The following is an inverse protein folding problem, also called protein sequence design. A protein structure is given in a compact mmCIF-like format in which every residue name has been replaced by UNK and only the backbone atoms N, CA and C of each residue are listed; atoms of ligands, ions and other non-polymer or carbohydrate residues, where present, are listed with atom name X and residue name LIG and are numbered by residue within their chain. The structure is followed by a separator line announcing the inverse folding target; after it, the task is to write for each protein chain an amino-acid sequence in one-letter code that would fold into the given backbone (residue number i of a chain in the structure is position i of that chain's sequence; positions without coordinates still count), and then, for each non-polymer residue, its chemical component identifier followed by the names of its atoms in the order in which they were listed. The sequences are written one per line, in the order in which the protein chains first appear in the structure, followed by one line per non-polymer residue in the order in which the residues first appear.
data_IF_852983523529
#
_entry.id   IF_852983523529
#
_cell.length_a   1.000
_cell.length_b   1.000
_cell.length_c   1.000
_cell.angle_alpha   90.00
_cell.angle_beta   90.00
_cell.angle_gamma   90.00
#
_symmetry.space_group_name_H-M   'P 1'
#
loop_
_entity.id
_entity.type
_entity.pdbx_description
1 polymer ?
#
# COMPACT_ATOMS: atom_id res chain seq x y z
N UNK A 1 -11.44 25.07 -22.44
CA UNK A 1 -12.04 24.27 -21.38
C UNK A 1 -11.82 23.83 -20.07
N UNK A 2 -11.57 24.50 -18.94
CA UNK A 2 -11.13 23.91 -17.55
C UNK A 2 -11.79 23.03 -17.03
N UNK A 3 -11.15 21.83 -17.44
CA UNK A 3 -11.71 20.29 -16.58
C UNK A 3 -12.09 21.49 -14.97
N UNK A 4 -13.44 21.01 -14.53
CA UNK A 4 -13.88 21.12 -12.92
C UNK A 4 -13.07 20.12 -12.51
N UNK A 5 -12.41 20.50 -11.48
CA UNK A 5 -11.89 18.80 -10.32
C UNK A 5 -12.94 18.42 -9.73
N UNK A 6 -13.13 17.38 -10.21
CA UNK A 6 -14.01 16.60 -9.49
C UNK A 6 -13.88 16.73 -7.74
N UNK A 7 -15.15 16.77 -7.19
CA UNK A 7 -14.93 16.86 -5.64
C UNK A 7 -14.57 15.88 -4.91
N UNK A 8 -13.60 15.83 -4.13
CA UNK A 8 -13.42 14.63 -3.63
C UNK A 8 -13.99 13.91 -2.70
N UNK A 9 -13.96 13.13 -3.21
CA UNK A 9 -14.75 11.73 -2.00
C UNK A 9 -13.86 10.93 -1.00
N UNK A 10 -14.46 11.36 0.02
CA UNK A 10 -14.45 10.75 1.00
C UNK A 10 -14.26 8.87 0.80
N UNK A 11 -12.84 7.98 1.18
CA UNK A 11 -12.79 7.19 0.43
C UNK A 11 -12.67 5.70 1.96
N UNK A 12 -12.32 6.71 2.63
CA UNK A 12 -11.74 6.39 4.21
C UNK A 12 -12.96 6.27 5.12
N UNK A 13 -13.56 5.28 5.67
CA UNK A 13 -14.98 5.92 6.82
C UNK A 13 -13.69 6.08 7.99
N UNK A 14 -13.10 6.74 8.72
CA UNK A 14 -12.37 7.13 9.98
C UNK A 14 -13.22 7.10 11.04
N UNK A 15 -15.11 7.16 11.24
CA UNK A 15 -15.66 7.82 11.96
C UNK A 15 -16.12 5.79 13.17
N UNK A 16 -15.21 5.55 13.42
CA UNK A 16 -15.29 4.15 14.30
C UNK A 16 -14.98 4.33 16.01
N UNK A 17 -15.32 3.50 16.55
CA UNK A 17 -15.21 3.67 18.15
C UNK A 17 -14.02 2.49 18.34
N UNK A 18 -13.23 1.85 17.16
CA UNK A 18 -11.94 0.94 17.67
C UNK A 18 -10.90 2.04 18.10
N UNK A 19 -10.03 1.68 18.88
CA UNK A 19 -8.86 1.83 18.95
C UNK A 19 -7.87 2.66 18.07
N UNK A 20 -7.35 3.55 17.96
CA UNK A 20 -6.05 4.61 16.96
C UNK A 20 -4.63 4.01 17.34
N UNK A 21 -3.87 3.64 16.81
CA UNK A 21 -2.43 3.55 16.99
C UNK A 21 -1.84 4.67 17.00
N UNK A 22 -0.58 5.14 17.46
CA UNK A 22 -0.07 5.86 17.91
C UNK A 22 0.90 6.18 16.30
N UNK A 23 0.67 7.45 16.05
CA UNK A 23 1.32 7.80 14.66
C UNK A 23 3.24 7.92 15.13
N UNK A 24 3.94 6.27 14.66
CA UNK A 24 4.91 6.32 14.83
C UNK A 24 5.81 6.60 13.68
N UNK A 25 5.29 6.77 12.53
CA UNK A 25 5.57 7.54 10.98
C UNK A 25 6.65 8.72 11.09
N UNK A 26 5.27 9.44 11.08
CA UNK A 26 5.60 10.43 11.57
C UNK A 26 6.29 11.44 10.35
N UNK A 27 5.86 11.45 8.97
CA UNK A 27 6.43 11.79 7.93
C UNK A 27 7.64 11.04 7.34
N UNK A 28 7.98 10.22 8.27
CA UNK A 28 10.16 10.01 8.47
C UNK A 28 9.59 8.88 7.10
N UNK A 29 9.71 9.03 5.41
CA UNK A 29 9.62 8.05 4.77
C UNK A 29 11.07 8.37 4.34
N UNK A 30 12.11 8.30 4.99
CA UNK A 30 13.09 7.57 4.67
C UNK A 30 13.80 6.77 5.61
N UNK A 31 13.93 5.72 5.07
CA UNK A 31 14.15 4.32 6.21
C UNK A 31 15.27 3.65 5.63
N UNK A 32 16.13 3.27 6.42
CA UNK A 32 17.56 2.79 5.77
C UNK A 32 17.59 1.25 5.56
N UNK A 33 16.47 0.53 6.07
CA UNK A 33 16.88 -1.03 5.93
C UNK A 33 15.66 -1.08 4.60
N UNK A 34 15.28 -2.41 3.76
CA UNK A 34 14.09 -3.25 3.61
C UNK A 34 13.16 -3.76 4.81
N UNK A 35 11.74 -3.94 4.58
CA UNK A 35 11.25 -4.62 5.88
C UNK A 35 11.37 -3.57 7.15
N UNK A 36 11.98 -2.51 7.09
CA UNK A 36 11.09 -1.50 8.53
C UNK A 36 10.15 -1.04 8.45
N UNK A 37 9.87 -0.05 7.06
CA UNK A 37 8.10 0.77 7.55
C UNK A 37 7.93 -0.06 6.14
N UNK A 38 6.45 -0.17 6.06
CA UNK A 38 5.38 -0.58 5.49
C UNK A 38 4.07 -0.11 5.48
N UNK A 39 3.96 0.96 4.51
CA UNK A 39 2.74 1.30 4.31
C UNK A 39 1.74 0.74 3.48
N UNK A 40 0.43 1.02 4.29
CA UNK A 40 -0.40 0.62 3.12
C UNK A 40 -2.09 1.34 2.98
N UNK A 41 -2.84 1.09 2.23
CA UNK A 41 -3.89 2.39 1.85
C UNK A 41 -5.02 1.80 1.08
N UNK A 42 -6.39 1.61 0.83
CA UNK A 42 -7.06 1.30 0.48
C UNK A 42 -8.05 2.37 -0.79
N UNK A 43 -8.04 2.23 -2.49
CA UNK A 43 -8.21 2.51 -3.06
C UNK A 43 -9.61 1.81 -4.17
N UNK A 44 -10.45 2.50 -4.51
CA UNK A 44 -11.44 2.13 -5.68
C UNK A 44 -11.24 2.39 -7.17
N UNK A 45 -11.40 0.91 -7.50
CA UNK A 45 -11.82 0.36 -9.14
C UNK A 45 -12.95 0.02 -9.17
N UNK A 46 -13.44 1.04 -10.47
CA UNK A 46 -14.55 0.99 -11.22
C UNK A 46 -15.11 0.12 -11.90
N UNK A 47 -15.64 -0.84 -12.22
CA UNK A 47 -15.91 -1.69 -13.28
C UNK A 47 -17.31 -1.96 -13.33
N UNK A 48 -17.75 -2.46 -14.39
CA UNK A 48 -19.46 -2.72 -14.70
C UNK A 48 -20.42 -3.56 -13.79
N UNK A 49 -19.68 -4.60 -13.01
CA UNK A 49 -20.24 -5.39 -11.78
C UNK A 49 -19.94 -4.52 -10.90
N UNK A 50 -19.87 -3.28 -10.48
CA UNK A 50 -19.71 -2.46 -9.74
C UNK A 50 -18.14 -1.95 -9.20
N UNK A 51 -18.07 -1.43 -7.92
CA UNK A 51 -17.23 -1.40 -6.91
C UNK A 51 -15.95 -2.49 -6.86
N UNK A 52 -14.51 -2.06 -6.55
CA UNK A 52 -14.04 -3.60 -6.40
C UNK A 52 -12.47 -2.40 -5.39
N UNK A 53 -12.45 -3.00 -4.39
CA UNK A 53 -11.34 -2.37 -3.38
C UNK A 53 -9.79 -3.04 -3.73
N UNK A 54 -8.79 -1.70 -4.01
CA UNK A 54 -7.53 -2.52 -4.17
C UNK A 54 -7.30 -1.74 -2.70
N UNK A 55 -6.59 -3.25 -2.00
CA UNK A 55 -5.75 -2.57 -1.13
C UNK A 55 -4.22 -2.99 -1.22
N UNK A 56 -2.92 -2.18 -1.09
CA UNK A 56 -1.90 -2.26 -1.44
C UNK A 56 -0.87 -2.01 -0.26
N UNK A 57 0.25 -2.98 0.10
CA UNK A 57 1.38 -2.95 1.01
C UNK A 57 2.78 -2.69 -0.03
N UNK A 58 3.21 -1.51 0.63
CA UNK A 58 4.58 -0.78 -0.12
C UNK A 58 5.49 -1.16 0.78
N UNK A 59 6.67 -1.40 0.97
CA UNK A 59 8.10 -1.16 1.36
C UNK A 59 8.40 0.11 1.06
N UNK A 60 8.65 1.15 2.24
CA UNK A 60 8.81 2.44 2.09
C UNK A 60 10.57 2.35 1.83
N UNK A 61 10.99 1.38 1.67
CA UNK A 61 13.07 1.48 1.38
C UNK A 61 13.08 1.51 -0.21
N UNK A 62 12.43 0.53 -0.55
CA UNK A 62 12.36 0.63 -1.88
C UNK A 62 11.18 0.96 -2.83
N UNK A 63 10.01 1.06 -2.30
CA UNK A 63 8.69 1.33 -2.96
C UNK A 63 8.14 0.28 -3.99
N UNK A 64 8.69 -0.88 -3.28
CA UNK A 64 8.18 -2.02 -3.92
C UNK A 64 6.63 -2.52 -3.14
N UNK A 65 5.68 -2.93 -3.90
CA UNK A 65 4.51 -3.27 -3.45
C UNK A 65 4.93 -4.70 -3.19
N UNK A 66 4.49 -5.15 -1.84
CA UNK A 66 5.14 -6.49 -1.40
C UNK A 66 3.81 -7.22 -1.22
N UNK A 67 2.54 -6.75 -1.58
CA UNK A 67 0.87 -7.14 -0.94
C UNK A 67 0.16 -6.43 -1.55
N UNK A 68 -0.58 -7.08 -2.07
CA UNK A 68 -1.95 -6.81 -2.61
C UNK A 68 -3.29 -7.57 -2.47
N UNK A 69 -4.45 -6.75 -2.39
CA UNK A 69 -5.48 -7.96 -2.81
C UNK A 69 -7.15 -6.58 -3.32
N UNK A 70 -7.69 -7.27 -4.51
CA UNK A 70 -8.29 -7.09 -4.74
C UNK A 70 -9.68 -7.43 -4.78
N UNK A 71 -10.92 -6.95 -4.00
CA UNK A 71 -11.71 -7.48 -3.71
C UNK A 71 -13.08 -6.88 -3.81
N UNK A 72 -14.42 -7.35 -3.82
CA UNK A 72 -15.71 -6.45 -3.77
C UNK A 72 -16.50 -6.23 -2.72
N UNK A 73 -15.63 -6.69 -1.64
CA UNK A 73 -15.85 -6.38 -0.27
C UNK A 73 -15.20 -5.25 0.09
N UNK A 74 -15.25 -4.78 1.26
CA UNK A 74 -14.62 -3.62 2.46
C UNK A 74 -14.24 -4.57 3.55
N UNK A 75 -14.80 -5.53 3.46
CA UNK A 75 -14.55 -6.56 4.77
C UNK A 75 -12.68 -6.55 5.08
N UNK A 76 -12.58 -6.32 6.37
CA UNK A 76 -11.05 -6.84 6.75
C UNK A 76 -10.13 -7.72 6.04
N UNK A 77 -11.06 -9.21 6.16
CA UNK A 77 -10.53 -10.21 5.95
C UNK A 77 -10.40 -10.50 3.97
N UNK A 78 -10.77 -9.94 3.18
CA UNK A 78 -11.05 -9.55 1.89
C UNK A 78 -10.39 -8.75 1.30
N UNK A 79 -10.03 -7.60 2.50
CA UNK A 79 -8.91 -6.58 1.71
C UNK A 79 -7.54 -6.55 2.91
N UNK A 80 -7.67 -6.10 3.84
CA UNK A 80 -5.71 -5.98 4.18
C UNK A 80 -5.48 -6.95 4.96
N UNK A 81 -6.18 -7.91 5.38
CA UNK A 81 -5.70 -9.68 5.48
C UNK A 81 -4.94 -10.24 4.51
N UNK A 82 -5.76 -9.91 3.45
CA UNK A 82 -5.47 -10.64 2.40
C UNK A 82 -4.15 -10.18 1.62
N UNK A 83 -4.13 -8.72 2.02
CA UNK A 83 -2.48 -7.79 1.27
C UNK A 83 -1.80 -8.55 2.23
N UNK A 84 -2.41 -8.80 3.58
CA UNK A 84 -1.09 -8.97 4.76
C UNK A 84 -0.17 -10.41 4.02
N UNK A 85 -1.01 -10.62 4.06
CA UNK A 85 -0.79 -12.52 3.78
C UNK A 85 -0.19 -12.61 2.85
N UNK A 86 -0.06 -11.60 1.59
CA UNK A 86 0.36 -12.02 0.46
C UNK A 86 2.12 -11.23 0.63
N UNK A 87 2.01 -10.18 1.28
CA UNK A 87 3.03 -9.71 2.27
C UNK A 87 4.36 -10.59 2.67
N UNK A 88 3.79 -11.25 3.70
CA UNK A 88 4.10 -12.34 4.41
C UNK A 88 4.53 -13.46 4.09
N UNK A 89 3.70 -13.74 2.58
CA UNK A 89 4.60 -15.27 1.79
C UNK A 89 5.64 -15.07 1.76
N UNK A 90 5.83 -14.01 0.85
CA UNK A 90 7.12 -13.33 -0.01
C UNK A 90 8.43 -12.90 1.09
N UNK A 91 8.23 -12.58 2.51
CA UNK A 91 9.07 -11.79 3.51
C UNK A 91 8.91 -12.50 4.92
N UNK A 92 10.39 -13.19 5.32
CA UNK A 92 10.66 -13.33 6.69
C UNK A 92 10.77 -12.08 7.02
N UNK A 93 9.91 -11.98 9.10
CA UNK A 93 10.59 -10.85 9.43
C UNK A 93 11.34 -11.34 10.36
N UNK A 94 12.39 -10.81 10.50
CA UNK A 94 13.98 -10.61 11.29
C UNK A 94 14.07 -9.90 12.13
N UNK A 95 13.29 -8.00 12.22
CA UNK A 95 13.70 -7.23 12.83
C UNK A 95 12.34 -6.43 13.04
N UNK A 96 12.23 -5.91 14.05
CA UNK A 96 11.34 -4.76 14.04
C UNK A 96 10.78 -3.85 12.69
N UNK A 97 9.42 -3.73 12.26
CA UNK A 97 8.59 -3.65 11.27
C UNK A 97 7.57 -2.74 12.20
N UNK A 98 7.46 -1.19 11.12
CA UNK A 98 6.25 -0.58 11.54
C UNK A 98 5.15 -0.67 10.35
N UNK A 99 4.02 -1.28 10.50
CA UNK A 99 2.22 -1.23 9.63
C UNK A 99 1.90 -0.09 9.84
N UNK A 100 2.35 1.11 8.88
CA UNK A 100 1.45 2.41 8.55
C UNK A 100 0.20 2.35 7.60
N UNK A 101 -0.97 2.81 8.28
CA UNK A 101 -1.96 2.88 7.64
C UNK A 101 -2.55 4.23 8.23
N UNK A 102 -3.77 4.67 7.31
CA UNK A 102 -4.91 6.00 7.60
C UNK A 102 -5.58 5.20 8.78
N UNK A 103 -6.50 5.92 9.61
CA UNK A 103 -7.29 5.52 10.42
C UNK A 103 -8.77 4.58 9.68
N UNK A 104 -8.27 4.00 8.47
CA UNK A 104 -9.74 3.12 8.25
C UNK A 104 -10.16 2.17 9.32
N UNK A 105 -11.38 1.74 9.18
CA UNK A 105 -12.30 0.91 9.60
C UNK A 105 -11.65 -0.26 9.55
N UNK A 106 -10.81 -0.84 8.54
CA UNK A 106 -10.29 -1.87 8.29
C UNK A 106 -9.60 -2.48 8.93
N UNK A 107 -8.48 -0.94 8.76
CA UNK A 107 -6.88 -1.07 9.97
C UNK A 107 -7.10 -0.80 11.36
N UNK A 108 -8.15 -0.39 11.57
CA UNK A 108 -8.18 -0.01 13.08
C UNK A 108 -8.92 -1.64 13.55
N UNK A 109 -9.73 -2.36 12.78
CA UNK A 109 -10.36 -3.66 13.32
C UNK A 109 -9.84 -4.71 14.15
N UNK A 110 -10.47 -5.51 15.29
CA UNK A 110 -9.92 -6.28 16.12
C UNK A 110 -8.99 -7.13 15.44
N UNK A 111 -9.46 -7.77 14.57
CA UNK A 111 -8.94 -9.17 13.34
C UNK A 111 -7.46 -8.31 12.89
N UNK A 112 -7.72 -7.73 12.35
CA UNK A 112 -6.37 -6.87 11.87
C UNK A 112 -5.49 -6.68 12.71
N UNK A 113 -5.82 -5.99 14.32
CA UNK A 113 -4.58 -5.70 15.44
C UNK A 113 -4.25 -6.85 15.80
N UNK A 114 -5.19 -7.68 16.04
CA UNK A 114 -4.86 -9.04 16.82
C UNK A 114 -3.63 -9.95 15.94
N UNK A 115 -4.32 -9.38 14.50
CA UNK A 115 -3.08 -10.40 13.48
C UNK A 115 -1.66 -10.12 13.68
N UNK A 116 -1.87 -8.13 13.64
CA UNK A 116 -0.47 -7.75 13.93
C UNK A 116 0.20 -8.10 15.05
N UNK A 117 -0.07 -8.73 16.31
CA UNK A 117 0.34 -8.45 17.75
C UNK A 117 0.41 -9.75 17.81
N UNK A 118 0.12 -10.96 16.91
CA UNK A 118 0.71 -11.98 17.07
C UNK A 118 1.91 -12.28 16.32
N UNK A 119 2.67 -11.47 15.85
CA UNK A 119 4.19 -11.28 15.23
C UNK A 119 5.10 -11.25 16.97
N UNK A 120 4.58 -10.97 17.96
CA UNK A 120 5.44 -11.06 18.90
C UNK A 120 6.00 -9.77 19.29
N UNK A 121 5.44 -8.23 19.16
CA UNK A 121 5.97 -7.13 19.14
C UNK A 121 7.00 -6.86 18.12
N UNK A 122 7.41 -7.57 16.93
CA UNK A 122 8.18 -7.98 15.71
C UNK A 122 7.34 -6.47 14.93
N UNK A 123 5.70 -6.78 14.91
CA UNK A 123 5.24 -5.63 14.33
C UNK A 123 4.93 -4.68 14.92
N UNK A 124 4.64 -3.30 15.03
CA UNK A 124 3.97 -1.78 15.51
C UNK A 124 3.51 -1.14 14.46
N UNK A 125 1.97 -1.42 14.87
CA UNK A 125 1.28 -1.12 14.15
C UNK A 125 1.12 0.97 14.46
N UNK A 126 0.66 1.55 12.99
CA UNK A 126 0.71 3.35 13.41
C UNK A 126 0.03 3.15 12.44
N UNK A 127 -0.65 4.62 12.81
CA UNK A 127 -1.62 5.51 12.10
C UNK A 127 -1.56 6.52 11.97
N UNK A 128 -1.87 7.21 10.06
CA UNK A 128 -1.73 8.42 10.46
C UNK A 128 -2.46 9.13 11.49
N UNK A 129 -2.53 10.64 11.29
CA UNK A 129 -3.05 11.85 12.12
C UNK A 129 -4.42 12.03 11.69
N UNK A 130 -5.80 11.89 11.85
CA UNK A 130 -6.93 12.53 11.71
C UNK A 130 -6.44 13.51 11.01
N UNK A 131 -7.09 13.79 9.27
CA UNK A 131 -7.20 14.53 8.25
C UNK A 131 -6.00 15.34 7.61
N UNK A 132 -4.71 14.35 7.93
CA UNK A 132 -3.57 14.38 7.95
C UNK A 132 -3.21 13.67 6.54
N UNK A 133 -3.62 13.97 5.23
CA UNK A 133 -3.08 12.93 3.99
C UNK A 133 -2.00 13.08 3.87
N UNK A 134 -0.59 13.98 4.08
CA UNK A 134 0.45 13.90 4.45
C UNK A 134 1.21 12.62 5.06
N UNK A 135 0.53 12.07 6.08
CA UNK A 135 1.10 10.73 7.17
C UNK A 135 1.04 9.71 6.09
N UNK A 136 -0.02 9.53 4.89
CA UNK A 136 0.06 8.37 3.91
C UNK A 136 0.34 8.89 2.54
N UNK A 137 1.38 9.74 2.51
CA UNK A 137 1.70 10.49 1.02
C UNK A 137 2.40 9.22 0.19
N UNK A 138 3.17 8.12 0.74
CA UNK A 138 3.90 7.30 -0.35
C UNK A 138 2.69 6.80 -1.14
N UNK A 139 1.28 6.07 0.06
CA UNK A 139 0.60 5.13 -0.63
C UNK A 139 -0.15 6.05 -1.55
N UNK A 140 -0.41 7.45 -1.45
CA UNK A 140 -1.46 8.05 -2.11
C UNK A 140 -0.54 8.09 -3.35
N UNK A 141 0.66 8.60 -3.53
CA UNK A 141 1.24 8.63 -4.89
C UNK A 141 1.57 7.43 -5.67
N UNK A 142 1.05 6.15 -5.07
CA UNK A 142 1.51 4.95 -5.86
C UNK A 142 -0.18 5.40 -6.38
N UNK A 143 -1.00 5.54 -5.53
CA UNK A 143 -2.24 5.67 -6.06
C UNK A 143 -2.89 6.50 -7.57
N UNK A 144 -2.17 7.46 -7.07
CA UNK A 144 -2.06 8.28 -8.32
C UNK A 144 -1.36 7.89 -9.34
N UNK A 145 -0.65 7.20 -9.56
CA UNK A 145 0.40 6.38 -10.76
C UNK A 145 -0.43 5.72 -11.04
N UNK A 146 -0.79 4.43 -10.38
CA UNK A 146 -1.97 3.87 -11.02
C UNK A 146 -3.09 4.06 -11.49
N UNK A 147 -3.12 4.85 -11.05
CA UNK A 147 -4.97 5.51 -11.58
C UNK A 147 -4.43 6.51 -13.09
N UNK A 148 -3.65 7.11 -12.96
CA UNK A 148 -3.51 8.16 -14.11
C UNK A 148 -2.68 7.46 -15.27
N UNK A 149 -1.66 6.29 -14.51
CA UNK A 149 -1.02 6.01 -15.94
C UNK A 149 -1.48 4.56 -16.52
N UNK A 150 -2.47 4.30 -16.05
CA UNK A 150 -2.72 2.25 -16.28
C UNK A 150 -4.72 2.42 -16.15
N UNK A 151 -5.57 2.66 -14.82
CA UNK A 151 -6.86 2.45 -14.72
C UNK A 151 -7.62 3.23 -15.51
N UNK A 152 -7.20 4.51 -15.39
CA UNK A 152 -8.25 5.51 -16.43
C UNK A 152 -7.80 5.26 -17.65
N UNK A 153 -7.38 4.56 -18.40
CA UNK A 153 -7.32 4.58 -19.52
C UNK A 153 -8.28 3.13 -19.76
N UNK A 154 -8.74 1.80 -19.19
CA UNK A 154 -8.95 0.77 -18.74
C UNK A 154 -10.73 0.99 -18.57
N UNK A 155 -11.47 0.51 -19.12
CA UNK A 155 -12.72 0.19 -18.97
C UNK A 155 -13.22 -1.46 -18.57
N UNK A 156 -13.34 -2.08 -17.24
CA UNK A 156 -13.35 -3.39 -16.99
C UNK A 156 -15.07 -3.58 -16.72
N UNK A 157 -14.92 -4.45 -17.87
CA UNK A 157 -16.44 -5.07 -17.93
C UNK A 157 -16.68 -6.07 -16.85
N UNK A 158 -15.51 -6.75 -16.47
CA UNK A 158 -16.03 -7.98 -15.18
C UNK A 158 -14.42 -7.68 -14.25
N UNK A 159 -14.89 -7.73 -13.29
CA UNK A 159 -13.82 -7.26 -11.25
C UNK A 159 -12.62 -8.56 -12.20
N UNK A 160 -13.18 -9.63 -12.60
CA UNK A 160 -11.60 -10.54 -12.67
C UNK A 160 -10.29 -10.07 -14.18
N UNK A 161 -11.24 -8.86 -14.97
CA UNK A 161 -10.61 -8.62 -15.77
C UNK A 161 -9.81 -7.24 -15.45
N UNK A 162 -10.28 -6.49 -14.36
CA UNK A 162 -9.45 -5.51 -13.43
C UNK A 162 -8.83 -5.99 -12.46
N UNK A 163 -8.67 -7.23 -11.96
CA UNK A 163 -7.46 -7.78 -10.89
C UNK A 163 -6.54 -8.26 -11.89
N UNK A 164 -6.63 -8.86 -12.95
CA UNK A 164 -5.66 -9.35 -13.95
C UNK A 164 -5.18 -8.20 -14.66
N UNK A 165 -5.29 -7.34 -14.67
CA UNK A 165 -5.33 -5.92 -15.36
C UNK A 165 -3.96 -5.23 -14.49
N UNK A 166 -4.99 -5.18 -13.14
CA UNK A 166 -3.92 -4.40 -11.96
C UNK A 166 -2.81 -5.28 -11.73
N UNK A 167 -2.78 -6.64 -11.57
CA UNK A 167 -1.53 -7.54 -11.47
C UNK A 167 -0.44 -7.57 -12.12
N UNK A 168 -0.80 -7.18 -13.80
CA UNK A 168 0.03 -6.76 -14.68
C UNK A 168 0.45 -6.07 -14.71
N UNK A 169 0.11 -4.39 -14.11
CA UNK A 169 0.59 -3.34 -14.10
C UNK A 169 1.51 -3.08 -12.65
N UNK A 170 0.99 -4.20 -11.74
CA UNK A 170 1.79 -3.77 -10.49
C UNK A 170 2.90 -4.74 -10.90
N UNK A 171 3.02 -6.28 -11.28
CA UNK A 171 3.91 -6.93 -10.89
C UNK A 171 5.18 -6.75 -12.39
N UNK A 172 4.76 -6.33 -13.43
CA UNK A 172 5.35 -6.59 -14.55
C UNK A 172 5.70 -5.31 -14.84
N UNK A 173 5.33 -4.02 -14.38
CA UNK A 173 5.48 -2.61 -14.85
C UNK A 173 6.01 -1.98 -13.43
N UNK A 174 5.23 -1.81 -12.71
CA UNK A 174 5.50 -1.46 -11.27
C UNK A 174 6.93 -1.37 -10.32
N UNK A 175 6.88 -2.75 -10.38
CA UNK A 175 8.04 -3.38 -9.40
C UNK A 175 9.09 -3.96 -9.92
N UNK A 176 9.09 -3.86 -11.17
CA UNK A 176 9.78 -4.29 -12.37
C UNK A 176 10.70 -3.15 -13.01
N UNK A 177 9.88 -2.54 -13.77
CA UNK A 177 10.43 -1.35 -14.88
C UNK A 177 9.93 0.05 -15.04
N UNK A 178 9.31 0.20 -14.02
CA UNK A 178 9.19 2.05 -13.90
C UNK A 178 10.24 2.26 -12.83
N UNK A 179 10.58 3.48 -13.43
CA UNK A 179 11.59 4.53 -12.32
C UNK A 179 10.75 5.57 -11.56
N UNK A 180 11.61 5.43 -10.30
CA UNK A 180 11.17 6.09 -9.18
C UNK A 180 12.32 7.37 -9.35
N UNK A 181 11.53 8.45 -9.53
CA UNK A 181 12.25 9.83 -8.49
C UNK A 181 13.09 9.57 -6.89
N UNK A 182 12.63 8.96 -6.26
CA UNK A 182 12.93 8.49 -4.64
C UNK A 182 13.89 7.94 -4.76
N UNK A 183 14.11 7.06 -5.69
CA UNK A 183 15.37 5.98 -5.96
C UNK A 183 16.24 5.98 -6.75
N UNK A 184 16.63 7.79 -6.98
CA UNK A 184 17.48 8.20 -8.13
C UNK A 184 17.01 8.07 -10.02
N UNK A 185 15.99 7.79 -9.96
CA UNK A 185 15.24 7.87 -11.06
C UNK A 185 15.58 6.08 -11.60
N UNK A 186 16.06 5.21 -10.71
CA UNK A 186 16.09 3.81 -10.96
C UNK A 186 14.75 3.07 -10.67
N UNK A 187 14.94 1.74 -11.54
CA UNK A 187 13.99 0.77 -11.19
C UNK A 187 13.94 0.49 -9.84
N UNK A 188 12.82 -0.28 -9.20
CA UNK A 188 13.16 -0.76 -8.30
C UNK A 188 14.11 -1.97 -8.00
N UNK A 189 14.45 -2.52 -9.31
CA UNK A 189 15.24 -3.83 -9.53
C UNK A 189 16.35 -3.44 -9.82
N UNK A 190 16.55 -2.04 -10.51
CA UNK A 190 18.07 -2.09 -10.57
C UNK A 190 18.84 -0.99 -8.91
N UNK A 191 17.81 -0.80 -8.35
CA UNK A 191 17.56 -0.20 -6.42
C UNK A 191 18.37 -1.56 -6.01
N UNK A 192 17.06 -2.49 -5.93
CA UNK A 192 17.88 -3.68 -5.02
C UNK A 192 18.92 -4.42 -5.14
N UNK A 193 19.67 -4.25 -6.78
CA UNK A 193 20.93 -4.95 -7.66
C UNK A 193 22.02 -4.14 -6.69
N UNK A 194 21.99 -2.97 -6.69
CA UNK A 194 22.88 -1.39 -6.27
C UNK A 194 22.93 -1.96 -4.72
N UNK A 195 21.82 -2.17 -4.08
CA UNK A 195 22.14 -2.34 -2.34
C UNK A 195 22.83 -3.39 -2.26
N UNK A 196 22.47 -4.57 -2.98
CA UNK A 196 23.13 -5.60 -2.58
C UNK A 196 24.60 -5.90 -2.91
N UNK A 197 24.95 -5.09 -3.82
CA UNK A 197 26.23 -4.87 -4.16
C UNK A 197 27.12 -3.98 -3.42
N UNK A 198 26.78 -3.08 -2.94
CA UNK A 198 27.41 -2.11 -1.57
C UNK A 198 27.44 -3.12 0.05
N UNK A 199 26.51 -4.19 -0.07
CA UNK A 199 26.80 -4.51 1.08
C UNK A 199 27.38 -5.71 1.31
N UNK A 200 27.79 -5.95 -0.28
CA UNK A 200 29.20 -7.77 -0.46
C UNK A 200 30.86 -6.53 -0.27
N UNK A 201 30.65 -5.45 -0.58
CA UNK A 201 31.75 -4.36 -0.77
C UNK A 201 32.11 -3.78 0.48
N UNK A 202 31.32 -4.02 1.82
CA UNK A 202 31.54 -3.40 2.86
C UNK A 202 31.85 -4.49 3.92
#
# INVERSE_FOLDING_TARGET
YAKRKRKFRATTDSNHKYPIAPNLLNQCFNVARANQVWVSDITYVQTNQGWSYLTVIIDLFNRKVIGWALSDTLNTEDTVIKAWQMAIKNTTLTQPLIFHSDQGIQYASQKFTNLLKSYNDLVKQSMSRKGNCWDNAVAESFFKSLKVEWVYWHKYKLRSQAELSIFQWIETWYNTRRRHSYLGNRTIKEFEIDMYNQKLAA
#
